data_IF_508527659355
#
_entry.id   IF_508527659355
#
_cell.length_a   1.000
_cell.length_b   1.000
_cell.length_c   1.000
_cell.angle_alpha   90.00
_cell.angle_beta   90.00
_cell.angle_gamma   90.00
#
_symmetry.space_group_name_H-M   'P 1'
#
loop_
_entity.id
_entity.type
_entity.pdbx_description
1 polymer ?
#
# COMPACT_ATOMS: atom_id res chain seq x y z
N UNK A 1 -19.23 0.20 3.31
CA UNK A 1 -18.77 -0.02 1.97
C UNK A 1 -18.28 -1.68 1.59
N UNK A 2 -18.00 -2.12 0.84
CA UNK A 2 -18.14 -3.31 0.20
C UNK A 2 -17.37 -5.00 0.23
N UNK A 3 -17.36 -4.36 1.60
CA UNK A 3 -16.60 -5.78 2.83
C UNK A 3 -17.27 -7.22 2.61
N UNK A 4 -18.51 -7.03 2.90
CA UNK A 4 -19.81 -8.11 2.27
C UNK A 4 -19.76 -8.78 1.28
N UNK A 5 -19.06 -8.33 0.16
CA UNK A 5 -19.07 -8.85 -1.22
C UNK A 5 -17.45 -9.48 -1.52
N UNK A 6 -16.53 -9.50 -0.42
CA UNK A 6 -15.17 -9.87 -0.62
C UNK A 6 -15.47 -11.31 -0.58
N UNK A 7 -15.24 -12.22 -1.34
CA UNK A 7 -15.45 -14.05 -1.21
C UNK A 7 -14.29 -14.43 -1.06
N UNK A 8 -13.27 -13.94 -1.01
CA UNK A 8 -11.44 -14.55 -0.57
C UNK A 8 -10.60 -13.37 -0.38
N UNK A 9 -9.51 -13.67 0.38
CA UNK A 9 -8.42 -12.62 0.62
C UNK A 9 -7.14 -13.79 0.62
N UNK A 10 -6.04 -12.87 0.91
CA UNK A 10 -4.81 -13.23 1.04
C UNK A 10 -4.35 -13.18 2.72
N UNK A 11 -3.36 -14.10 3.00
CA UNK A 11 -3.05 -14.37 4.01
C UNK A 11 -2.67 -12.66 5.06
N UNK A 12 -3.05 -12.68 6.11
CA UNK A 12 -2.44 -11.05 6.73
C UNK A 12 -3.56 -9.90 6.70
N UNK A 13 -4.67 -10.28 6.12
CA UNK A 13 -5.56 -9.30 5.27
C UNK A 13 -6.73 -9.22 6.77
N UNK A 14 -6.43 -8.98 8.03
CA UNK A 14 -6.78 -9.04 9.54
C UNK A 14 -7.54 -8.05 9.63
N UNK A 15 -7.17 -6.36 8.84
CA UNK A 15 -8.19 -5.51 9.25
C UNK A 15 -9.06 -5.06 7.77
N UNK A 16 -10.08 -4.36 8.75
CA UNK A 16 -10.58 -4.50 9.85
C UNK A 16 -11.21 -6.05 10.42
N UNK A 17 -11.68 -6.14 11.83
CA UNK A 17 -11.86 -7.34 12.32
C UNK A 17 -12.97 -8.35 11.91
N UNK A 18 -13.64 -7.75 10.71
CA UNK A 18 -14.41 -9.33 10.03
C UNK A 18 -13.87 -10.01 8.83
N UNK A 19 -12.25 -8.95 8.39
CA UNK A 19 -12.08 -9.24 7.66
C UNK A 19 -11.16 -10.93 7.61
N UNK A 20 -11.02 -11.03 9.21
CA UNK A 20 -10.59 -12.83 9.63
C UNK A 20 -11.56 -13.36 9.01
N UNK A 21 -12.52 -13.56 9.21
CA UNK A 21 -13.95 -14.60 8.74
C UNK A 21 -13.63 -14.71 7.29
N UNK A 22 -13.28 -13.77 6.35
CA UNK A 22 -13.07 -14.25 4.54
C UNK A 22 -11.97 -15.10 4.52
N UNK A 23 -12.44 -16.40 3.78
CA UNK A 23 -11.24 -17.20 3.66
C UNK A 23 -10.06 -17.06 2.80
N UNK A 24 -9.45 -17.16 3.36
CA UNK A 24 -7.91 -17.37 2.28
C UNK A 24 -7.27 -18.21 1.53
N UNK A 25 -6.75 -17.73 0.56
CA UNK A 25 -6.63 -18.17 -1.03
C UNK A 25 -4.31 -18.09 -0.91
N UNK A 26 -4.28 -18.43 0.40
CA UNK A 26 -2.72 -18.13 0.42
C UNK A 26 -2.11 -16.56 0.37
N UNK A 27 -0.19 -16.51 0.24
CA UNK A 27 -0.54 -14.86 0.35
C UNK A 27 -0.26 -14.42 -0.97
N UNK A 28 0.32 -12.77 -0.42
CA UNK A 28 0.67 -11.99 -1.68
C UNK A 28 1.67 -12.81 -2.84
N UNK A 29 2.12 -13.17 -3.00
CA UNK A 29 3.44 -14.24 -3.91
C UNK A 29 2.55 -15.46 -4.10
N UNK A 30 2.58 -16.35 -3.91
CA UNK A 30 1.49 -17.72 -3.91
C UNK A 30 0.00 -17.89 -3.62
N UNK A 31 -1.11 -17.62 -4.65
CA UNK A 31 -2.28 -17.92 -4.41
C UNK A 31 -3.06 -19.28 -4.85
N UNK A 32 -3.62 -19.93 -3.92
CA UNK A 32 -4.40 -21.66 -4.41
C UNK A 32 -5.76 -20.71 -5.91
N UNK A 33 -4.80 -20.97 -7.01
CA UNK A 33 -5.89 -20.88 -8.29
C UNK A 33 -7.17 -21.81 -8.34
N UNK A 34 -6.91 -22.96 -8.10
CA UNK A 34 -8.02 -23.69 -7.70
C UNK A 34 -9.06 -23.61 -6.96
N UNK A 35 -9.00 -23.27 -5.60
CA UNK A 35 -9.91 -22.58 -4.74
C UNK A 35 -10.27 -21.18 -4.62
N UNK A 36 -9.56 -20.02 -5.92
CA UNK A 36 -9.96 -18.78 -6.66
C UNK A 36 -11.58 -19.38 -7.58
N UNK A 37 -11.32 -19.90 -8.27
CA UNK A 37 -12.15 -20.09 -8.97
C UNK A 37 -13.34 -21.04 -8.44
N UNK A 38 -13.35 -21.55 -7.39
CA UNK A 38 -14.73 -22.09 -6.86
C UNK A 38 -15.51 -21.39 -6.55
N UNK A 39 -14.43 -20.05 -6.01
CA UNK A 39 -15.58 -18.23 -5.09
C UNK A 39 -15.98 -18.11 -6.50
N UNK A 40 -15.78 -18.26 -7.74
CA UNK A 40 -16.12 -17.40 -8.97
C UNK A 40 -16.20 -15.79 -8.96
N UNK A 41 -14.94 -15.17 -8.57
CA UNK A 41 -15.05 -13.86 -8.50
C UNK A 41 -15.63 -12.88 -10.02
N UNK A 42 -16.33 -12.19 -9.54
CA UNK A 42 -16.49 -10.64 -10.66
C UNK A 42 -15.49 -10.11 -11.18
N UNK A 43 -14.53 -9.91 -9.95
CA UNK A 43 -13.28 -9.03 -9.98
C UNK A 43 -12.20 -9.73 -9.13
N UNK A 44 -10.77 -9.48 -9.48
CA UNK A 44 -9.85 -9.73 -8.57
C UNK A 44 -8.95 -8.26 -8.36
N UNK A 45 -8.89 -7.83 -7.10
CA UNK A 45 -8.34 -6.74 -7.32
C UNK A 45 -6.74 -6.93 -6.76
N UNK A 46 -5.53 -6.86 -7.46
CA UNK A 46 -4.24 -7.27 -7.51
C UNK A 46 -3.84 -5.99 -7.33
N UNK A 47 -2.34 -5.84 -6.56
CA UNK A 47 -1.52 -5.01 -6.51
C UNK A 47 0.33 -4.83 -7.43
N UNK A 48 0.25 -4.35 -8.17
CA UNK A 48 1.49 -4.30 -9.11
C UNK A 48 3.01 -4.30 -8.19
N UNK A 49 2.91 -3.71 -7.30
CA UNK A 49 4.15 -3.52 -6.78
C UNK A 49 4.81 -4.54 -5.78
N UNK A 50 3.46 -5.36 -5.10
CA UNK A 50 3.41 -6.56 -4.45
C UNK A 50 3.14 -8.26 -4.97
N UNK A 51 2.23 -8.49 -6.02
CA UNK A 51 2.23 -9.43 -6.59
C UNK A 51 3.11 -9.52 -7.51
N UNK A 52 3.89 -10.75 -7.57
CA UNK A 52 4.53 -11.41 -8.60
C UNK A 52 3.99 -10.80 -10.07
N UNK A 53 4.65 -10.21 -11.00
CA UNK A 53 3.79 -10.41 -12.43
C UNK A 53 3.30 -11.64 -13.21
N UNK A 54 4.01 -12.79 -12.69
CA UNK A 54 3.62 -14.08 -13.33
C UNK A 54 2.30 -14.44 -12.71
N UNK A 55 2.18 -14.15 -11.24
CA UNK A 55 0.53 -14.26 -11.00
C UNK A 55 -0.35 -14.04 -11.25
N UNK A 56 -0.32 -11.85 -11.59
CA UNK A 56 -1.08 -11.08 -12.52
C UNK A 56 -1.10 -11.73 -13.80
N UNK A 57 -0.27 -12.85 -14.58
CA UNK A 57 -0.51 -12.68 -15.96
C UNK A 57 -1.54 -14.61 -15.70
N UNK A 58 -1.12 -15.02 -15.02
CA UNK A 58 -1.51 -16.46 -14.63
C UNK A 58 -3.31 -15.94 -14.66
N UNK A 59 -3.58 -15.09 -13.64
CA UNK A 59 -5.31 -14.96 -13.40
C UNK A 59 -6.03 -14.72 -14.34
N UNK A 60 -5.19 -13.80 -15.57
CA UNK A 60 -5.59 -13.17 -16.73
C UNK A 60 -5.88 -14.41 -17.78
N UNK A 61 -4.87 -15.12 -17.74
CA UNK A 61 -5.04 -16.01 -18.40
C UNK A 61 -6.16 -17.12 -17.96
N UNK A 62 -6.79 -17.11 -16.88
CA UNK A 62 -7.95 -17.89 -16.62
C UNK A 62 -9.16 -16.96 -17.15
N UNK A 63 -9.21 -15.93 -17.34
CA UNK A 63 -10.25 -14.78 -18.10
C UNK A 63 -10.88 -14.71 -16.96
N UNK A 64 -10.63 -13.96 -15.85
CA UNK A 64 -10.96 -13.20 -14.81
C UNK A 64 -11.07 -11.72 -15.09
N UNK A 65 -11.81 -10.85 -14.87
CA UNK A 65 -11.31 -9.51 -14.66
C UNK A 65 -10.75 -8.73 -13.51
N UNK A 66 -9.15 -8.28 -14.23
CA UNK A 66 -8.28 -7.99 -13.41
C UNK A 66 -8.27 -6.08 -13.00
N UNK A 67 -8.51 -5.91 -11.57
CA UNK A 67 -8.16 -4.31 -11.48
C UNK A 67 -6.61 -4.75 -10.69
N UNK A 68 -5.91 -3.69 -11.34
CA UNK A 68 -4.61 -3.95 -10.65
C UNK A 68 -4.09 -2.56 -10.32
N UNK A 69 -4.13 -2.53 -8.81
CA UNK A 69 -3.89 -1.11 -8.24
C UNK A 69 -2.27 -0.77 -8.23
N UNK A 70 -2.17 0.60 -8.16
CA UNK A 70 -0.67 0.78 -8.11
C UNK A 70 -1.20 1.91 -7.70
N UNK A 71 -0.69 2.78 -6.44
CA UNK A 71 -0.76 3.76 -5.92
C UNK A 71 0.94 4.25 -5.73
N UNK A 72 1.52 4.99 -6.62
CA UNK A 72 2.84 5.69 -6.39
C UNK A 72 3.10 7.08 -5.46
N UNK A 73 1.92 7.71 -5.06
CA UNK A 73 2.09 8.82 -4.18
C UNK A 73 0.79 8.78 -3.15
N UNK A 74 1.40 9.26 -1.87
CA UNK A 74 0.25 9.30 -1.11
C UNK A 74 -1.39 9.59 -1.59
N UNK A 75 -0.94 10.54 -2.61
CA UNK A 75 -2.43 11.45 -3.43
C UNK A 75 -3.17 10.41 -3.62
N UNK A 76 -2.59 9.69 -4.26
CA UNK A 76 -3.26 8.60 -5.20
C UNK A 76 -4.14 7.25 -4.73
N UNK A 77 -3.75 7.54 -3.22
CA UNK A 77 -4.86 6.56 -2.73
C UNK A 77 -6.33 7.33 -2.41
N UNK A 78 -6.23 8.56 -2.53
CA UNK A 78 -7.49 9.00 -2.37
C UNK A 78 -8.26 8.36 -3.94
N UNK A 79 -7.67 8.57 -5.13
CA UNK A 79 -7.91 8.40 -6.07
C UNK A 79 -8.36 6.82 -6.09
N UNK A 80 -7.85 6.02 -5.57
CA UNK A 80 -7.63 4.24 -5.54
C UNK A 80 -9.32 4.21 -4.74
N UNK A 81 -9.28 5.03 -3.80
CA UNK A 81 -10.53 4.40 -2.92
C UNK A 81 -11.56 4.57 -3.73
N UNK A 82 -11.77 6.13 -4.00
CA UNK A 82 -12.79 6.34 -5.49
C UNK A 82 -13.25 5.20 -6.66
N UNK A 83 -12.28 4.53 -7.40
CA UNK A 83 -11.91 3.90 -8.27
C UNK A 83 -12.27 2.51 -7.55
N UNK A 84 -11.83 1.79 -6.01
CA UNK A 84 -12.62 0.91 -5.40
C UNK A 84 -14.37 1.07 -5.51
N UNK A 85 -14.91 2.51 -4.52
CA UNK A 85 -16.36 2.51 -4.96
C UNK A 85 -16.84 2.30 -6.11
N UNK A 86 -16.27 3.04 -7.46
CA UNK A 86 -16.87 2.56 -8.34
C UNK A 86 -17.08 0.47 -8.89
N UNK A 87 -15.90 -0.07 -8.93
CA UNK A 87 -15.84 -0.87 -9.45
C UNK A 87 -16.78 -2.22 -8.39
N UNK A 88 -16.82 -1.62 -7.02
CA UNK A 88 -17.64 -2.48 -5.83
C UNK A 88 -19.15 -2.11 -6.14
N UNK A 89 -19.54 -1.34 -7.14
CA UNK A 89 -20.57 -0.60 -7.20
C UNK A 89 -21.14 0.10 -5.57
N UNK A 90 -20.57 1.08 -5.14
CA UNK A 90 -20.48 1.44 -3.70
C UNK A 90 -19.67 3.16 -3.92
N UNK A 91 -19.90 3.88 -5.24
CA UNK A 91 -19.78 5.03 -5.21
C UNK A 91 -19.73 5.96 -4.48
N UNK A 92 -20.54 6.60 -4.20
CA UNK A 92 -20.75 7.60 -2.85
C UNK A 92 -19.83 6.66 -1.44
N UNK A 93 -19.39 5.66 -1.29
CA UNK A 93 -18.69 5.32 -0.21
C UNK A 93 -17.23 5.48 -0.74
N UNK A 94 -17.14 4.85 -2.01
CA UNK A 94 -15.63 5.08 -2.43
C UNK A 94 -15.27 7.39 -1.74
N UNK A 95 -16.18 7.83 -2.94
CA UNK A 95 -15.97 9.32 -2.91
C UNK A 95 -15.76 10.07 -1.29
N UNK A 96 -16.44 9.57 -0.59
CA UNK A 96 -16.73 10.22 0.83
C UNK A 96 -15.64 9.70 1.62
N UNK A 97 -14.88 7.97 1.49
CA UNK A 97 -13.63 8.01 1.86
C UNK A 97 -12.32 8.88 1.32
N UNK A 98 -12.72 9.08 0.04
CA UNK A 98 -11.63 9.83 -0.53
C UNK A 98 -11.62 11.12 0.11
N UNK A 99 -12.89 11.98 -0.03
CA UNK A 99 -13.03 13.09 0.61
C UNK A 99 -12.61 13.18 1.91
N UNK A 100 -12.67 12.31 3.20
CA UNK A 100 -12.08 12.17 4.15
C UNK A 100 -10.63 12.09 4.46
N UNK A 101 -9.68 11.21 3.23
CA UNK A 101 -8.49 10.92 3.36
C UNK A 101 -7.89 12.34 3.19
N UNK A 102 -8.45 13.03 1.67
CA UNK A 102 -7.82 14.30 1.30
C UNK A 102 -8.12 15.60 2.16
N UNK A 103 -9.08 15.48 3.06
CA UNK A 103 -8.63 16.48 4.38
C UNK A 103 -7.80 15.86 5.06
N UNK A 104 -7.65 14.72 5.67
CA UNK A 104 -6.87 14.32 6.78
C UNK A 104 -5.60 14.61 6.34
N UNK A 105 -4.82 14.36 4.80
CA UNK A 105 -3.74 14.87 4.42
C UNK A 105 -3.19 16.62 4.60
N UNK A 106 -4.61 17.33 3.90
CA UNK A 106 -4.43 18.75 3.98
C UNK A 106 -4.11 19.03 5.83
N UNK A 107 -4.51 18.20 6.92
CA UNK A 107 -4.93 18.65 8.23
C UNK A 107 -3.24 18.26 8.38
N UNK A 108 -2.73 17.24 8.08
CA UNK A 108 -1.72 16.85 8.66
C UNK A 108 -0.57 17.92 7.88
N UNK A 109 -0.46 18.26 6.53
CA UNK A 109 0.58 19.27 5.98
C UNK A 109 0.43 20.39 7.12
N UNK A 110 -0.65 20.93 6.96
CA UNK A 110 -0.80 21.82 7.83
C UNK A 110 -0.32 22.47 9.38
N UNK A 111 -0.83 21.54 10.01
CA UNK A 111 -0.15 21.26 11.56
C UNK A 111 1.24 20.87 11.46
N UNK A 112 1.82 20.54 10.55
CA UNK A 112 3.57 20.15 10.08
C UNK A 112 4.24 21.31 9.29
N UNK A 113 3.74 22.06 8.25
CA UNK A 113 4.50 22.62 7.35
C UNK A 113 5.62 23.38 7.85
N UNK A 114 4.83 24.79 9.40
CA UNK A 114 5.76 25.21 10.11
C UNK A 114 6.88 24.66 11.09
N UNK A 115 7.21 23.61 10.99
CA UNK A 115 7.68 22.73 12.20
C UNK A 115 8.88 22.82 11.76
N UNK A 116 10.33 22.68 12.71
CA UNK A 116 11.60 22.09 12.08
C UNK A 116 11.27 21.10 11.82
N UNK A 117 12.21 20.63 10.76
CA UNK A 117 12.07 19.29 10.19
C UNK A 117 13.11 18.46 11.45
N UNK A 118 12.82 17.45 11.53
CA UNK A 118 13.31 15.98 12.02
C UNK A 118 14.03 15.35 11.29
N UNK A 119 15.29 15.01 11.35
CA UNK A 119 16.08 13.97 10.31
C UNK A 119 15.46 12.33 10.94
N UNK A 120 15.15 11.43 10.34
CA UNK A 120 14.54 10.34 10.50
C UNK A 120 14.81 9.12 9.54
N UNK A 121 15.49 8.15 10.58
CA UNK A 121 15.86 6.93 9.81
C UNK A 121 15.05 5.95 10.12
N UNK A 122 13.97 5.69 8.89
CA UNK A 122 13.18 4.47 8.76
C UNK A 122 13.58 3.34 8.41
N UNK A 123 13.56 2.11 9.73
CA UNK A 123 14.21 0.75 9.20
C UNK A 123 12.79 -0.03 9.04
N UNK A 124 13.03 -1.17 8.05
CA UNK A 124 12.21 -1.47 7.30
C UNK A 124 12.37 -3.06 7.80
N UNK A 125 14.14 -3.51 8.16
CA UNK A 125 14.66 -5.27 7.87
C UNK A 125 16.12 -4.63 9.06
N UNK A 126 16.19 -5.31 10.06
CA UNK A 126 17.93 -5.20 10.72
C UNK A 126 18.87 -5.92 10.28
N UNK A 127 18.47 -7.11 9.56
CA UNK A 127 19.33 -7.98 9.29
C UNK A 127 18.88 -8.67 7.48
N UNK A 128 19.67 -8.31 6.59
CA UNK A 128 20.05 -6.98 5.61
C UNK A 128 19.76 -5.71 6.42
N UNK A 129 20.24 -4.85 6.98
CA UNK A 129 19.67 -3.30 7.51
C UNK A 129 18.94 -2.65 6.31
N UNK A 130 17.88 -2.63 6.53
CA UNK A 130 17.21 -2.19 5.36
C UNK A 130 16.61 -0.80 5.51
N UNK A 131 16.45 -0.06 4.91
CA UNK A 131 15.43 0.90 4.50
C UNK A 131 14.54 1.85 3.43
N UNK A 132 13.82 2.49 3.47
CA UNK A 132 13.10 3.43 2.00
C UNK A 132 13.84 4.38 1.25
N UNK A 133 14.11 4.51 0.00
CA UNK A 133 14.45 5.51 -0.75
C UNK A 133 13.47 6.22 -0.52
N UNK A 134 14.04 7.72 -1.36
CA UNK A 134 13.00 8.67 -1.82
C UNK A 134 11.48 8.98 -2.69
N UNK A 135 11.75 7.51 -3.60
CA UNK A 135 10.03 7.58 -4.56
C UNK A 135 9.32 6.61 -3.42
N UNK A 136 9.77 6.15 -2.41
CA UNK A 136 8.99 5.55 -1.89
C UNK A 136 8.04 5.68 -0.57
N UNK A 137 6.45 5.58 -0.85
CA UNK A 137 5.56 6.04 -0.50
C UNK A 137 5.57 6.83 1.20
N UNK A 138 6.19 5.54 1.96
CA UNK A 138 6.72 5.97 3.39
C UNK A 138 7.43 7.49 3.49
N UNK A 139 7.95 7.18 2.40
CA UNK A 139 8.96 8.64 2.59
C UNK A 139 8.19 10.16 2.24
N UNK A 140 6.90 9.77 1.26
CA UNK A 140 6.18 11.25 1.23
C UNK A 140 5.57 11.47 2.77
N UNK A 141 5.05 9.85 3.76
CA UNK A 141 4.48 10.26 4.71
C UNK A 141 5.67 11.01 5.71
N UNK A 142 6.70 10.76 5.83
CA UNK A 142 7.79 11.11 6.60
C UNK A 142 7.90 12.71 6.25
N UNK A 143 7.98 12.56 5.50
CA UNK A 143 7.55 14.28 4.78
C UNK A 143 6.34 15.31 5.42
N UNK A 144 5.43 14.62 4.97
CA UNK A 144 3.84 15.02 5.45
C UNK A 144 4.03 15.32 6.67
N UNK A 145 4.21 14.65 7.59
CA UNK A 145 4.60 14.38 8.90
C UNK A 145 5.82 15.61 9.67
N UNK A 146 6.39 16.51 8.52
CA UNK A 146 7.71 17.34 8.89
C UNK A 146 9.06 16.80 9.30
N UNK A 147 8.99 15.55 8.85
CA UNK A 147 10.59 14.71 8.89
C UNK A 147 10.88 14.60 7.26
N UNK A 148 12.36 14.77 7.79
CA UNK A 148 13.24 14.09 6.33
C UNK A 148 14.15 13.27 6.08
N UNK A 149 13.43 12.11 5.21
CA UNK A 149 14.57 10.85 5.30
C UNK A 149 16.00 10.99 4.91
N UNK A 150 16.61 10.87 5.66
CA UNK A 150 17.80 10.94 5.38
C UNK A 150 18.41 9.56 4.39
N UNK A 151 17.47 8.52 4.02
CA UNK A 151 18.26 8.07 2.73
C UNK A 151 17.25 8.50 1.73
N UNK A 152 16.39 9.77 1.60
CA UNK A 152 15.75 9.91 0.77
C UNK A 152 16.32 10.62 -0.74
N UNK A 153 17.41 10.74 -0.96
CA UNK A 153 18.50 11.07 -2.42
C UNK A 153 18.86 9.58 -2.82
N UNK A 154 18.13 8.39 -2.32
CA UNK A 154 18.05 7.23 -2.78
C UNK A 154 17.01 7.15 -3.80
N UNK A 155 17.55 6.48 -4.78
CA UNK A 155 16.36 5.85 -6.25
C UNK A 155 15.59 4.81 -5.88
N UNK A 156 16.42 3.68 -4.88
CA UNK A 156 15.78 2.64 -5.26
C UNK A 156 14.53 2.72 -3.96
N UNK A 157 14.10 1.39 -4.20
CA UNK A 157 12.89 1.95 -3.51
C UNK A 157 12.51 1.51 -1.78
N UNK A 158 13.69 0.05 -1.75
CA UNK A 158 14.18 -0.58 -0.26
C UNK A 158 15.66 -0.89 -0.79
N UNK A 159 16.20 -0.02 -0.43
CA UNK A 159 17.51 -0.19 0.10
C UNK A 159 18.26 -0.97 0.74
N UNK A 160 19.43 -1.71 0.99
CA UNK A 160 20.47 -1.90 1.94
C UNK A 160 21.38 -1.21 2.05
N UNK A 161 21.48 -0.36 3.34
CA UNK A 161 22.16 0.57 4.25
C UNK A 161 23.46 -0.03 5.34
N UNK A 162 24.11 0.86 5.23
CA UNK A 162 25.27 0.02 6.42
C UNK A 162 25.05 0.82 7.86
N UNK A 163 25.15 0.50 8.92
CA UNK A 163 25.11 1.40 10.43
C UNK A 163 25.94 2.29 10.56
N UNK A 164 27.28 2.65 9.72
CA UNK A 164 28.11 3.55 9.23
C UNK A 164 27.32 4.64 8.84
N UNK A 165 26.58 4.31 7.90
CA UNK A 165 25.97 5.65 7.29
C UNK A 165 24.66 5.81 7.79
N UNK A 166 23.87 5.33 8.11
CA UNK A 166 22.90 5.53 9.63
C UNK A 166 23.76 6.45 10.12
N UNK A 167 24.53 6.29 11.35
CA UNK A 167 25.19 7.12 11.89
C UNK A 167 26.14 8.55 11.08
N UNK A 168 26.93 8.19 10.18
CA UNK A 168 26.67 9.67 9.25
C UNK A 168 26.32 10.21 9.09
N UNK A 169 24.74 9.97 8.65
CA UNK A 169 23.44 10.58 8.63
C UNK A 169 22.46 11.05 9.61
N UNK A 170 23.32 11.26 10.81
CA UNK A 170 22.96 11.58 12.57
C UNK A 170 21.46 12.05 12.45
N UNK A 171 20.06 10.62 12.11
CA UNK A 171 18.90 11.03 12.64
C UNK A 171 19.02 11.28 14.03
N UNK A 172 17.63 11.93 14.17
CA UNK A 172 17.14 12.39 15.84
C UNK A 172 16.34 11.44 16.25
#
# INVERSE_FOLDING_TARGET
>A
GAGGRIVATVDFSDYPPAAQKIPRLGNHTRIDLEALLTYQPDLVIAWKDGNPPALIDQLRALGLPIYVSQSVHIESLADELERYGQLTGQPGAGDDAAHRFRQRLADLNSRYAKKPTVRVFYEIWNRPLMTVGGTQVISEVIRLCGGENIFGHLRTLVPTVSIESVLAAKPE
#
